data_IF_198667919656
#
_entry.id   IF_198667919656
#
_cell.length_a   1.000
_cell.length_b   1.000
_cell.length_c   1.000
_cell.angle_alpha   90.00
_cell.angle_beta   90.00
_cell.angle_gamma   90.00
#
_symmetry.space_group_name_H-M   'P 1'
#
loop_
_entity.id
_entity.type
_entity.pdbx_description
1 polymer ?
#
# COMPACT_ATOMS: atom_id res chain seq x y z
N UNK A 1 -10.59 -11.74 10.69
CA UNK A 1 -10.40 -10.28 9.87
C UNK A 1 -8.73 -10.90 8.93
N UNK A 2 -8.02 -11.59 9.31
CA UNK A 2 -6.59 -11.84 8.92
C UNK A 2 -6.96 -13.01 7.91
N UNK A 3 -8.20 -14.10 8.44
CA UNK A 3 -8.42 -15.42 7.82
C UNK A 3 -9.28 -15.26 6.19
N UNK A 4 -10.61 -13.74 6.90
CA UNK A 4 -10.90 -13.47 5.99
C UNK A 4 -10.69 -12.59 4.69
N UNK A 5 -9.21 -11.87 4.49
CA UNK A 5 -8.79 -11.70 3.75
C UNK A 5 -7.64 -12.69 2.52
N UNK A 6 -7.69 -13.67 3.44
CA UNK A 6 -6.69 -14.61 2.72
C UNK A 6 -7.58 -15.55 2.18
N UNK A 7 -8.88 -15.81 2.40
CA UNK A 7 -10.14 -16.60 2.02
C UNK A 7 -10.15 -15.73 0.38
N UNK A 8 -10.62 -14.56 0.97
CA UNK A 8 -11.69 -13.52 -0.15
C UNK A 8 -10.64 -13.86 -1.17
N UNK A 9 -8.74 -12.99 -0.81
CA UNK A 9 -8.14 -13.12 -2.40
C UNK A 9 -8.00 -14.27 -2.99
N UNK A 10 -7.96 -15.25 -2.12
CA UNK A 10 -7.80 -16.78 -3.10
C UNK A 10 -8.66 -17.18 -3.85
N UNK A 11 -10.32 -16.61 -3.26
CA UNK A 11 -11.57 -17.02 -4.01
C UNK A 11 -11.14 -15.64 -4.91
N UNK A 12 -10.91 -14.35 -4.76
CA UNK A 12 -11.02 -13.44 -6.33
C UNK A 12 -10.18 -13.68 -7.21
N UNK A 13 -9.07 -14.31 -6.71
CA UNK A 13 -7.27 -14.55 -7.65
C UNK A 13 -8.18 -15.78 -8.33
N UNK A 14 -8.87 -16.90 -8.23
CA UNK A 14 -9.80 -17.87 -8.65
C UNK A 14 -10.77 -17.45 -9.59
N UNK A 15 -11.51 -16.66 -9.00
CA UNK A 15 -12.61 -15.67 -10.18
C UNK A 15 -12.17 -15.17 -11.63
N UNK A 16 -10.72 -14.35 -10.92
CA UNK A 16 -9.75 -13.78 -11.80
C UNK A 16 -9.15 -15.02 -12.90
N UNK A 17 -8.92 -16.37 -12.51
CA UNK A 17 -7.70 -16.98 -13.37
C UNK A 17 -6.66 -16.77 -12.89
N UNK A 18 -6.24 -16.40 -11.54
CA UNK A 18 -4.61 -16.38 -11.25
C UNK A 18 -4.69 -17.49 -10.40
N UNK A 19 -3.28 -18.31 -11.18
CA UNK A 19 -2.42 -19.55 -10.50
C UNK A 19 -2.34 -19.33 -8.85
N UNK A 20 -1.59 -18.07 -8.71
CA UNK A 20 -0.66 -17.81 -7.47
C UNK A 20 -1.45 -16.38 -6.96
N UNK A 21 -1.63 -16.40 -5.41
CA UNK A 21 -1.66 -14.79 -4.69
C UNK A 21 -0.53 -15.08 -3.98
N UNK A 22 -0.30 -13.26 -3.23
CA UNK A 22 0.76 -12.98 -2.24
C UNK A 22 -0.08 -12.32 -1.30
N UNK A 23 0.47 -12.95 0.06
CA UNK A 23 -0.02 -11.90 0.90
C UNK A 23 1.11 -11.82 2.04
N UNK A 24 1.46 -10.77 2.44
CA UNK A 24 2.76 -10.48 3.21
C UNK A 24 2.39 -10.95 4.43
N UNK A 25 1.60 -11.15 5.13
CA UNK A 25 1.03 -11.48 6.40
C UNK A 25 1.09 -13.30 6.68
N UNK A 26 1.30 -13.84 5.60
CA UNK A 26 1.42 -15.35 5.58
C UNK A 26 2.55 -15.67 4.56
N UNK A 27 2.86 -14.85 3.48
CA UNK A 27 3.86 -14.98 2.52
C UNK A 27 5.42 -14.20 3.21
N UNK A 28 5.46 -13.73 4.54
CA UNK A 28 6.93 -13.42 4.89
C UNK A 28 7.17 -14.47 6.26
N UNK A 29 8.28 -15.52 6.21
CA UNK A 29 8.69 -15.45 7.77
C UNK A 29 9.13 -14.18 8.81
N UNK A 30 8.62 -13.62 9.25
CA UNK A 30 8.95 -12.26 10.21
C UNK A 30 10.05 -13.33 10.97
N UNK A 31 9.99 -14.41 11.45
CA UNK A 31 11.08 -14.47 12.21
C UNK A 31 12.13 -14.56 11.80
N UNK A 32 12.49 -14.72 10.68
CA UNK A 32 14.12 -15.02 9.86
C UNK A 32 14.48 -13.05 9.59
N UNK A 33 15.19 -12.93 10.54
CA UNK A 33 15.64 -11.24 9.72
C UNK A 33 16.70 -11.24 8.55
N UNK A 34 16.97 -12.25 7.85
CA UNK A 34 17.43 -12.03 6.67
C UNK A 34 16.29 -12.15 5.32
N UNK A 35 15.51 -12.80 5.59
CA UNK A 35 13.94 -13.21 4.66
C UNK A 35 13.26 -11.45 4.98
N UNK A 36 12.86 -10.93 6.29
CA UNK A 36 12.33 -10.23 6.69
C UNK A 36 12.84 -8.55 5.60
N UNK A 37 14.10 -8.71 5.72
CA UNK A 37 15.07 -7.45 5.29
C UNK A 37 15.14 -7.57 3.34
N UNK A 38 14.79 -8.79 2.99
CA UNK A 38 14.62 -9.20 1.75
C UNK A 38 13.77 -8.33 1.28
N UNK A 39 12.33 -9.26 1.67
CA UNK A 39 10.89 -8.79 1.37
C UNK A 39 10.54 -7.38 1.60
N UNK A 40 11.06 -6.84 3.20
CA UNK A 40 10.74 -4.92 2.55
C UNK A 40 11.69 -4.36 1.78
N UNK A 41 12.47 -4.59 1.12
CA UNK A 41 13.23 -4.00 0.42
C UNK A 41 13.12 -4.54 -1.07
N UNK A 42 12.36 -5.64 -1.42
CA UNK A 42 11.74 -5.90 -2.76
C UNK A 42 10.44 -5.87 -2.35
N UNK A 43 9.44 -5.37 -1.63
CA UNK A 43 8.10 -5.65 -1.76
C UNK A 43 7.60 -4.75 -2.60
N UNK A 44 8.16 -3.82 -2.69
CA UNK A 44 7.34 -2.46 -4.12
C UNK A 44 7.73 -2.86 -5.24
N UNK A 45 8.99 -3.44 -5.71
CA UNK A 45 9.07 -4.35 -6.95
C UNK A 45 7.95 -5.86 -7.08
N UNK A 46 7.76 -6.69 -5.77
CA UNK A 46 6.84 -7.42 -6.44
C UNK A 46 5.21 -7.16 -6.68
N UNK A 47 5.22 -6.10 -5.27
CA UNK A 47 3.78 -4.92 -5.93
C UNK A 47 3.75 -4.27 -7.43
N UNK A 48 4.72 -3.94 -8.34
CA UNK A 48 5.05 -3.67 -9.37
C UNK A 48 4.69 -4.52 -10.27
N UNK A 49 5.02 -5.83 -9.91
CA UNK A 49 5.45 -6.90 -10.85
C UNK A 49 3.34 -7.80 -10.76
N UNK A 50 2.68 -7.32 -10.06
CA UNK A 50 2.00 -8.28 -9.68
C UNK A 50 0.22 -7.96 -10.98
N UNK A 51 0.15 -8.86 -10.97
CA UNK A 51 -1.22 -8.32 -12.38
C UNK A 51 -2.16 -8.04 -11.76
N UNK A 52 -2.60 -7.95 -11.08
CA UNK A 52 -3.73 -7.17 -9.62
C UNK A 52 -3.33 -7.38 -8.08
N UNK A 53 -3.79 -5.68 -7.26
CA UNK A 53 -3.90 -5.88 -6.27
C UNK A 53 -5.12 -5.69 -5.51
N UNK A 54 -5.38 -6.83 -4.70
CA UNK A 54 -6.70 -6.52 -4.12
C UNK A 54 -7.03 -5.98 -3.01
N UNK A 55 -7.26 -5.11 -3.14
CA UNK A 55 -7.27 -4.10 -1.60
C UNK A 55 -8.87 -4.29 -0.78
N UNK A 56 -8.88 -5.19 0.38
CA UNK A 56 -9.96 -5.48 0.65
C UNK A 56 -10.17 -4.69 2.25
N UNK A 57 -11.33 -4.03 2.22
CA UNK A 57 -11.92 -3.03 3.01
C UNK A 57 -12.65 -3.61 4.18
N UNK A 58 -12.31 -4.06 4.97
CA UNK A 58 -12.93 -5.13 6.40
C UNK A 58 -14.36 -4.09 7.01
N UNK A 59 -14.02 -2.18 7.12
CA UNK A 59 -14.01 -1.79 7.34
C UNK A 59 -15.48 -0.78 6.97
N UNK A 60 -15.60 -0.72 5.33
CA UNK A 60 -16.70 -0.70 4.02
C UNK A 60 -17.85 -1.38 4.30
N UNK A 61 -18.43 -1.14 4.23
CA UNK A 61 -20.09 -1.87 4.07
C UNK A 61 -20.89 -1.41 2.83
N UNK A 62 -21.34 -1.96 2.10
CA UNK A 62 -22.50 -2.25 0.92
C UNK A 62 -23.64 -2.98 0.85
N UNK A 63 -23.99 -3.29 2.54
CA UNK A 63 -25.66 -4.16 2.49
C UNK A 63 -26.54 -3.10 1.78
N UNK A 64 -27.52 -3.72 1.34
CA UNK A 64 -28.87 -2.84 1.17
C UNK A 64 -29.93 -2.22 1.77
N UNK A 65 -29.60 -2.37 3.47
CA UNK A 65 -30.29 -0.96 4.26
C UNK A 65 -29.53 0.19 3.67
N UNK A 66 -28.61 0.25 3.47
CA UNK A 66 -27.58 1.92 2.79
C UNK A 66 -28.51 2.15 1.67
N UNK A 67 -29.99 2.20 1.12
CA UNK A 67 -30.24 3.05 0.21
C UNK A 67 -30.23 4.19 -0.62
N UNK A 68 -28.73 4.90 -0.06
CA UNK A 68 -27.99 5.34 -0.88
C UNK A 68 -26.94 5.48 -1.28
N UNK A 69 -26.86 5.59 -2.76
CA UNK A 69 -25.86 5.36 -3.64
C UNK A 69 -24.51 5.55 -3.33
N UNK A 70 -24.44 6.81 -1.90
CA UNK A 70 -23.40 7.51 -1.77
C UNK A 70 -22.68 7.19 -0.49
N UNK A 71 -23.37 6.25 0.51
CA UNK A 71 -23.19 6.04 1.94
C UNK A 71 -22.07 4.91 1.92
N UNK A 72 -21.28 4.25 1.37
CA UNK A 72 -20.12 3.40 1.04
C UNK A 72 -19.09 4.91 0.30
N UNK A 73 -19.43 6.19 -0.44
CA UNK A 73 -18.42 6.64 0.01
C UNK A 73 -17.79 7.36 0.94
N UNK A 74 -18.30 7.74 1.55
CA UNK A 74 -18.48 8.11 3.19
C UNK A 74 -17.30 7.17 4.20
N UNK A 75 -17.76 5.89 3.96
CA UNK A 75 -17.11 4.64 4.39
C UNK A 75 -15.85 4.76 3.94
N UNK A 76 -15.43 4.32 2.80
CA UNK A 76 -14.56 4.29 1.69
C UNK A 76 -13.38 5.72 2.02
N UNK A 77 -13.68 6.98 1.89
CA UNK A 77 -12.82 7.61 2.50
C UNK A 77 -12.40 7.89 4.27
N UNK A 78 -13.12 7.10 4.96
CA UNK A 78 -13.08 6.93 6.12
C UNK A 78 -12.33 5.82 6.57
N UNK A 79 -11.83 4.98 5.33
CA UNK A 79 -11.19 3.39 5.65
C UNK A 79 -9.43 3.92 6.44
N UNK A 80 -9.21 3.12 7.14
CA UNK A 80 -8.33 2.85 8.07
C UNK A 80 -7.08 2.30 7.03
N UNK A 81 -7.62 2.20 5.60
CA UNK A 81 -6.86 1.40 4.46
C UNK A 81 -6.02 2.49 4.17
N UNK A 82 -6.17 4.05 4.35
CA UNK A 82 -5.16 4.74 3.69
C UNK A 82 -4.67 5.54 4.76
N UNK A 83 -4.94 5.52 6.14
CA UNK A 83 -3.93 5.87 6.90
C UNK A 83 -2.83 4.89 7.81
N UNK A 84 -2.56 3.59 6.80
CA UNK A 84 -1.88 2.59 7.17
C UNK A 84 -0.34 2.79 6.41
N UNK A 85 0.49 2.85 6.93
CA UNK A 85 1.97 2.97 6.10
C UNK A 85 2.30 2.37 4.80
N UNK A 86 2.10 0.95 5.11
CA UNK A 86 2.15 -0.13 4.50
C UNK A 86 1.52 -0.01 3.12
N UNK A 87 0.21 0.59 2.58
CA UNK A 87 -0.83 0.21 2.15
C UNK A 87 -0.21 1.48 1.05
N UNK A 88 0.89 2.43 1.16
CA UNK A 88 1.00 3.30 0.11
C UNK A 88 1.97 2.32 -1.01
N UNK A 89 2.80 1.72 -0.82
CA UNK A 89 3.13 0.48 -1.78
C UNK A 89 2.08 -0.22 -2.41
N UNK A 90 1.04 -0.73 -1.81
CA UNK A 90 -0.05 -1.11 -2.50
C UNK A 90 -0.54 -0.60 -3.37
N UNK A 91 -0.49 1.00 -3.41
CA UNK A 91 -1.70 1.68 -4.13
C UNK A 91 -0.62 2.09 -5.67
N UNK A 92 0.80 2.55 -5.42
CA UNK A 92 1.44 3.22 -6.11
C UNK A 92 2.11 2.22 -6.78
N UNK A 93 2.59 1.02 -6.13
CA UNK A 93 3.86 0.08 -7.54
C UNK A 93 2.74 -0.63 -8.18
N UNK A 94 1.43 -1.32 -8.08
CA UNK A 94 0.56 -2.06 -8.91
C UNK A 94 0.36 -1.09 -10.21
N UNK A 95 0.39 -1.71 -11.18
CA UNK A 95 -0.47 -1.22 -12.27
C UNK A 95 -2.12 -1.08 -12.24
N UNK A 96 -2.92 -2.83 -11.29
CA UNK A 96 -3.67 -2.31 -10.98
C UNK A 96 -4.01 -2.49 -9.64
N UNK A 97 -5.26 -1.97 -9.26
CA UNK A 97 -5.59 -1.98 -7.59
C UNK A 97 -7.20 -2.03 -7.92
N UNK A 98 -7.64 -2.93 -7.39
CA UNK A 98 -9.39 -2.99 -7.16
C UNK A 98 -9.43 -3.40 -5.98
N UNK A 99 -10.52 -2.22 -5.45
CA UNK A 99 -10.79 -1.74 -3.86
C UNK A 99 -12.45 -3.11 -3.67
N UNK A 100 -12.46 -3.79 -2.33
CA UNK A 100 -13.38 -4.32 -2.35
C UNK A 100 -14.18 -4.00 -0.87
N UNK A 101 -15.54 -4.47 -0.58
CA UNK A 101 -16.14 -4.00 0.77
C UNK A 101 -15.70 -5.77 1.08
N UNK A 102 -16.28 -5.03 2.95
CA UNK A 102 -16.05 -6.74 3.84
C UNK A 102 -17.15 -7.19 3.11
N UNK A 103 -18.39 -7.49 2.46
CA UNK A 103 -19.38 -8.47 1.68
C UNK A 103 -18.86 -9.02 0.52
N UNK A 104 -17.35 -8.58 0.42
CA UNK A 104 -16.60 -8.86 -1.11
C UNK A 104 -17.16 -8.75 -2.09
N UNK A 105 -18.16 -7.39 -2.68
CA UNK A 105 -18.33 -6.65 -3.63
C UNK A 105 -17.50 -5.48 -3.96
N UNK A 106 -17.35 -5.59 -5.28
CA UNK A 106 -16.11 -4.66 -5.87
C UNK A 106 -16.49 -3.59 -5.75
N UNK A 107 -16.37 -2.33 -5.34
CA UNK A 107 -16.16 -0.71 -5.02
C UNK A 107 -15.99 -0.04 -6.55
N UNK A 108 -14.97 0.04 -6.85
CA UNK A 108 -14.28 0.60 -7.99
C UNK A 108 -12.50 0.01 -8.28
N UNK A 109 -11.79 0.18 -8.66
CA UNK A 109 -10.46 0.50 -9.25
C UNK A 109 -9.88 1.66 -8.26
N UNK A 110 -8.55 1.71 -8.57
CA UNK A 110 -7.78 3.13 -8.72
C UNK A 110 -8.20 4.07 -9.71
N UNK A 111 -7.92 3.62 -11.12
CA UNK A 111 -8.19 4.42 -11.99
C UNK A 111 -9.74 4.87 -11.73
N UNK A 112 -10.87 4.32 -11.37
CA UNK A 112 -11.96 4.67 -11.58
C UNK A 112 -12.29 5.29 -9.88
N UNK A 113 -11.47 5.25 -8.85
CA UNK A 113 -11.93 6.40 -7.74
C UNK A 113 -10.83 6.85 -7.52
N UNK A 114 -9.95 7.39 -9.06
CA UNK A 114 -8.75 8.43 -8.57
C UNK A 114 -8.95 9.64 -8.45
N UNK A 115 -10.32 10.62 -8.16
CA UNK A 115 -10.36 11.57 -7.73
C UNK A 115 -10.18 11.65 -6.08
N UNK A 116 -11.42 10.37 -5.87
CA UNK A 116 -11.37 10.09 -4.43
C UNK A 116 -10.15 10.03 -3.64
N UNK A 117 -9.41 8.63 -4.38
CA UNK A 117 -7.98 8.79 -3.56
C UNK A 117 -6.85 10.01 -3.78
N UNK A 118 -6.93 10.68 -4.57
CA UNK A 118 -6.22 11.85 -5.08
C UNK A 118 -6.74 12.54 -3.68
N UNK A 119 -8.05 13.38 -3.44
CA UNK A 119 -8.69 14.03 -2.11
C UNK A 119 -8.15 13.14 -1.06
N UNK A 120 -8.51 12.01 -0.74
CA UNK A 120 -8.26 11.56 0.44
C UNK A 120 -6.54 11.30 0.97
N UNK A 121 -5.56 11.41 -0.30
CA UNK A 121 -4.20 10.81 -0.01
C UNK A 121 -2.91 12.18 -0.08
N UNK A 122 -3.41 13.63 -0.85
CA UNK A 122 -3.05 14.32 -1.72
C UNK A 122 -1.98 13.63 -2.74
N UNK A 123 -1.69 12.62 -3.13
CA UNK A 123 -1.11 11.80 -3.90
C UNK A 123 -1.29 12.46 -5.54
N UNK A 124 -0.79 13.32 -6.20
CA UNK A 124 -1.21 13.85 -7.53
C UNK A 124 -1.69 12.34 -8.68
N UNK A 125 -2.63 12.50 -9.65
CA UNK A 125 -3.46 12.03 -10.24
C UNK A 125 -2.30 11.09 -11.33
N UNK A 126 -1.34 12.01 -11.54
CA UNK A 126 -0.09 11.17 -12.60
C UNK A 126 0.59 10.28 -11.74
N UNK A 127 0.81 10.55 -10.29
CA UNK A 127 1.41 9.42 -9.51
C UNK A 127 0.20 8.01 -9.68
N UNK A 128 -1.09 7.92 -9.34
CA UNK A 128 -1.48 7.52 -9.31
C UNK A 128 -2.08 6.58 -10.51
N UNK A 129 -1.76 7.48 -11.83
CA UNK A 129 -2.16 6.80 -13.10
C UNK A 129 -0.45 5.76 -13.64
N UNK A 130 0.65 5.78 -12.85
CA UNK A 130 1.94 4.96 -12.91
C UNK A 130 2.81 5.84 -13.45
N UNK A 131 2.72 7.29 -13.48
CA UNK A 131 3.92 8.47 -13.59
C UNK A 131 5.47 7.73 -12.99
N UNK A 132 6.75 7.92 -13.81
CA UNK A 132 7.99 7.55 -12.70
C UNK A 132 7.95 7.93 -11.46
N UNK A 133 8.12 7.79 -10.55
CA UNK A 133 8.22 8.16 -8.97
C UNK A 133 9.27 9.55 -8.95
N UNK A 134 10.36 9.37 -9.74
CA UNK A 134 11.66 9.95 -9.82
C UNK A 134 11.03 11.49 -10.72
N UNK A 135 9.58 11.35 -11.41
CA UNK A 135 9.13 12.85 -11.60
C UNK A 135 8.68 13.73 -10.57
N UNK A 136 8.42 13.64 -9.09
CA UNK A 136 8.45 14.04 -8.17
C UNK A 136 9.19 14.39 -6.87
N UNK A 137 9.38 15.47 -6.79
CA UNK A 137 10.52 15.93 -5.88
C UNK A 137 10.70 15.06 -4.65
N UNK A 138 11.57 14.88 -4.04
CA UNK A 138 11.85 14.24 -2.58
C UNK A 138 10.68 14.85 -1.45
N UNK A 139 10.67 15.82 -1.31
CA UNK A 139 9.52 16.73 -0.45
C UNK A 139 7.98 16.39 -0.51
N UNK A 140 7.82 16.32 -1.59
CA UNK A 140 6.19 15.33 -2.32
C UNK A 140 6.05 14.15 -2.03
N UNK A 141 7.09 13.25 -2.50
CA UNK A 141 7.05 11.70 -1.88
C UNK A 141 6.87 11.53 -0.83
N UNK A 142 7.72 12.39 0.31
CA UNK A 142 8.24 12.32 1.95
C UNK A 142 6.29 12.67 2.55
N UNK A 143 5.70 13.60 1.39
CA UNK A 143 4.47 13.91 1.98
C UNK A 143 3.46 13.15 2.07
N UNK A 144 3.30 11.95 0.89
CA UNK A 144 2.27 10.58 1.05
C UNK A 144 2.69 9.69 1.99
N UNK A 145 3.03 9.61 3.26
CA UNK A 145 3.57 9.09 4.69
C UNK A 145 2.65 10.22 5.63
N UNK A 146 2.52 11.26 5.36
CA UNK A 146 2.46 12.22 6.77
C UNK A 146 1.14 11.59 7.32
N UNK A 147 -0.47 11.25 6.47
CA UNK A 147 -1.30 11.33 7.05
C UNK A 147 -1.51 9.48 7.24
N UNK A 148 -0.26 8.79 7.11
CA UNK A 148 -0.48 7.84 7.40
C UNK A 148 0.37 7.23 9.12
N UNK A 149 0.30 6.12 9.43
CA UNK A 149 0.47 5.67 10.89
C UNK A 149 0.85 3.81 10.60
N UNK A 150 2.32 3.94 11.34
CA UNK A 150 2.65 2.19 11.47
C UNK A 150 2.79 2.00 12.91
N UNK A 151 2.35 0.93 13.15
CA UNK A 151 3.12 -0.04 14.29
C UNK A 151 4.35 -0.08 15.07
N UNK A 152 5.12 -0.05 14.50
CA UNK A 152 6.39 0.11 14.36
C UNK A 152 7.00 1.48 13.60
N UNK A 153 7.67 2.53 14.60
CA UNK A 153 8.31 3.87 14.55
C UNK A 153 9.24 3.94 12.78
N UNK A 154 9.95 2.84 12.82
CA UNK A 154 10.64 2.64 11.62
C UNK A 154 10.18 2.32 10.40
N UNK A 155 9.20 1.39 10.46
CA UNK A 155 8.12 1.14 9.10
C UNK A 155 7.47 2.88 8.63
N UNK A 156 7.65 4.09 9.35
CA UNK A 156 7.33 5.04 8.38
C UNK A 156 8.35 5.38 7.21
N UNK A 157 9.71 5.15 7.88
CA UNK A 157 10.75 5.29 7.11
C UNK A 157 10.96 3.79 5.50
N UNK A 158 11.07 2.59 6.08
CA UNK A 158 11.17 1.33 5.45
C UNK A 158 9.57 1.42 4.51
N UNK A 159 8.84 1.72 4.80
CA UNK A 159 7.44 2.08 3.96
C UNK A 159 7.59 2.77 2.77
N UNK A 160 8.31 3.46 2.90
CA UNK A 160 9.22 4.27 1.38
C UNK A 160 10.10 4.03 0.73
N UNK A 161 10.72 2.94 0.72
CA UNK A 161 12.13 2.18 0.17
C UNK A 161 11.63 2.50 -1.31
N UNK A 162 10.33 1.69 -1.45
CA UNK A 162 10.32 1.59 -2.74
C UNK A 162 10.15 2.85 -3.77
N UNK A 163 9.32 3.64 -2.78
CA UNK A 163 8.81 5.03 -3.47
C UNK A 163 10.30 6.27 -3.41
N UNK A 164 11.44 5.99 -3.05
CA UNK A 164 12.96 6.46 -3.35
C UNK A 164 13.59 5.61 -4.27
N UNK A 165 13.30 4.16 -4.45
CA UNK A 165 14.46 3.26 -5.17
C UNK A 165 15.23 3.08 -4.25
N UNK A 166 15.42 2.83 -2.70
CA UNK A 166 16.41 2.72 -1.92
C UNK A 166 16.34 1.16 -1.37
N UNK A 167 17.84 0.78 -1.12
CA UNK A 167 17.79 -0.17 -0.43
C UNK A 167 18.29 0.07 1.01
N UNK A 168 17.96 -0.73 2.60
CA UNK A 168 18.77 -0.36 3.42
C UNK A 168 18.47 -1.71 4.51
N UNK A 169 19.48 -1.71 5.32
CA UNK A 169 19.57 -2.44 6.33
C UNK A 169 18.45 -2.26 7.57
N UNK A 170 17.55 -3.07 7.67
CA UNK A 170 16.07 -3.14 8.81
C UNK A 170 17.33 -3.36 9.89
N UNK A 171 16.61 -2.23 11.13
CA UNK A 171 17.19 -2.19 12.54
C UNK A 171 16.08 -1.65 13.23
N UNK A 172 15.15 -2.29 13.37
CA UNK A 172 13.80 -2.32 14.47
C UNK A 172 14.71 -1.88 15.96
N UNK A 173 13.85 -0.75 16.56
CA UNK A 173 14.90 -0.52 18.11
C UNK A 173 15.61 1.10 17.77
N UNK A 174 16.24 1.32 16.54
CA UNK A 174 16.93 2.69 16.13
C UNK A 174 15.82 3.61 16.03
N UNK A 175 14.77 3.64 16.50
CA UNK A 175 13.69 5.07 16.47
C UNK A 175 13.44 5.51 15.39
N UNK A 176 12.29 6.39 15.11
CA UNK A 176 11.93 6.67 13.96
C UNK A 176 12.75 7.72 13.16
N UNK A 177 13.71 8.92 13.62
CA UNK A 177 13.89 9.79 13.68
C UNK A 177 15.81 8.75 12.60
N UNK A 178 16.17 8.02 13.46
CA UNK A 178 17.42 7.33 12.74
C UNK A 178 17.13 6.67 11.59
N UNK A 179 15.79 6.21 11.32
CA UNK A 179 15.74 5.50 10.37
C UNK A 179 15.32 6.19 9.22
N UNK A 180 14.70 7.01 9.49
CA UNK A 180 14.84 8.39 8.32
C UNK A 180 16.11 9.11 7.80
N UNK A 181 16.67 9.53 8.73
CA UNK A 181 18.03 9.82 8.74
C UNK A 181 18.92 8.77 7.71
N UNK A 182 18.69 7.59 8.02
CA UNK A 182 19.70 6.99 7.45
C UNK A 182 18.85 6.23 5.66
N UNK A 183 17.30 6.47 5.95
CA UNK A 183 16.53 6.66 4.40
C UNK A 183 17.10 8.08 3.03
N UNK A 184 17.37 9.02 4.06
CA UNK A 184 18.09 10.50 3.76
C UNK A 184 19.08 10.30 2.64
N UNK A 185 19.98 9.31 3.54
CA UNK A 185 21.45 9.03 3.49
C UNK A 185 21.64 8.44 2.32
N UNK A 186 20.73 7.31 2.22
CA UNK A 186 20.74 6.48 1.30
C UNK A 186 19.83 6.98 -0.48
N UNK A 187 18.60 8.18 0.11
CA UNK A 187 18.78 8.63 -1.04
C UNK A 187 19.90 9.78 -1.80
N UNK A 188 20.38 10.25 -0.87
CA UNK A 188 21.76 11.16 -1.27
C UNK A 188 22.96 10.73 -2.26
N UNK A 189 22.69 8.99 -1.87
CA UNK A 189 23.80 8.53 -2.62
C UNK A 189 23.52 8.23 -4.27
N UNK A 190 22.11 7.80 -4.25
CA UNK A 190 21.66 7.54 -5.38
C UNK A 190 21.64 9.29 -6.82
N UNK A 191 21.61 10.12 -5.90
CA UNK A 191 21.79 11.50 -6.41
C UNK A 191 23.31 12.34 -6.87
N UNK A 192 24.25 11.40 -6.54
CA UNK A 192 25.73 11.52 -6.79
C UNK A 192 26.24 10.84 -7.45
#
# INVERSE_FOLDING_TARGET
PLQEKIRFCAEQAKRDGLQYFWVDTCCIDKSNSAELTEAINSMFRWYGMSTKCYVYLSDVSRTAVNTDELAWESAFRKSRWFTRGWTLQDLLAPTSVEFFCRESKRIGSKSSLEQQIHEITGIPKPALQGAYLSQFNDKERFSWIQPRQTTVDEDRAYSLLGIFDVQMPLRYGEGMANAFKRHEDEIDKLNK
#
